data_IF_279701829825
#
_entry.id   IF_279701829825
#
_cell.length_a   1.000
_cell.length_b   1.000
_cell.length_c   1.000
_cell.angle_alpha   90.00
_cell.angle_beta   90.00
_cell.angle_gamma   90.00
#
_symmetry.space_group_name_H-M   'P 1'
#
loop_
_entity.id
_entity.type
_entity.pdbx_description
1 polymer ?
#
# COMPACT_ATOMS: atom_id res chain seq x y z
N UNK A 1 -8.73 -1.41 -9.67
CA UNK A 1 -9.85 -1.25 -9.68
C UNK A 1 -9.66 0.40 -9.10
N UNK A 2 -11.28 1.40 -9.36
CA UNK A 2 -11.31 2.54 -8.94
C UNK A 2 -11.36 2.55 -7.30
N UNK A 3 -10.54 3.34 -6.54
CA UNK A 3 -11.25 4.08 -5.52
C UNK A 3 -12.25 4.19 -4.92
N UNK A 4 -13.58 4.41 -4.47
CA UNK A 4 -14.94 5.47 -4.58
C UNK A 4 -15.13 5.47 -2.97
N UNK A 5 -15.41 6.92 -2.78
CA UNK A 5 -15.38 7.00 -1.47
C UNK A 5 -16.87 6.88 -0.58
N UNK A 6 -17.38 7.37 -0.23
CA UNK A 6 -19.00 8.00 0.79
C UNK A 6 -19.38 6.44 0.75
N UNK A 7 -19.36 5.06 0.42
CA UNK A 7 -19.81 3.69 0.51
C UNK A 7 -20.10 3.31 2.55
N UNK A 8 -21.35 3.03 2.19
CA UNK A 8 -21.96 2.12 3.28
C UNK A 8 -21.84 1.04 3.28
N UNK A 9 -22.13 0.25 3.82
CA UNK A 9 -21.79 -1.29 4.12
C UNK A 9 -22.19 -2.49 2.90
N UNK A 10 -21.28 -2.39 2.42
CA UNK A 10 -21.72 -3.20 0.98
C UNK A 10 -20.54 -4.57 1.04
N UNK A 11 -20.92 -5.81 0.82
CA UNK A 11 -20.33 -7.32 0.94
C UNK A 11 -18.80 -7.45 -0.33
N UNK A 12 -18.23 -7.60 -0.11
CA UNK A 12 -17.24 -7.93 -1.42
C UNK A 12 -18.17 -9.11 -2.26
N UNK A 13 -18.13 -8.93 -3.74
CA UNK A 13 -18.38 -9.59 -4.75
C UNK A 13 -18.45 -8.92 -5.96
N UNK A 14 -19.40 -10.29 -6.76
CA UNK A 14 -19.27 -9.86 -8.33
C UNK A 14 -21.07 -9.46 -8.31
N UNK A 15 -21.17 -8.35 -9.07
CA UNK A 15 -23.22 -7.93 -9.33
C UNK A 15 -22.67 -8.22 -10.67
N UNK A 16 -23.64 -8.46 -10.93
CA UNK A 16 -25.04 -8.14 -12.50
C UNK A 16 -25.57 -6.68 -12.32
N UNK A 17 -24.96 -5.93 -13.36
CA UNK A 17 -25.92 -4.45 -13.12
C UNK A 17 -26.52 -3.95 -13.91
N UNK A 18 -26.39 -4.65 -15.62
CA UNK A 18 -26.69 -4.56 -16.52
C UNK A 18 -26.82 -6.08 -17.36
N UNK A 19 -27.55 -5.77 -18.61
CA UNK A 19 -27.77 -6.76 -19.49
C UNK A 19 -26.73 -7.65 -19.81
N UNK A 20 -25.17 -7.38 -19.31
CA UNK A 20 -23.83 -7.48 -20.21
C UNK A 20 -23.05 -6.92 -18.95
N UNK A 21 -23.32 -6.07 -18.47
CA UNK A 21 -22.29 -5.26 -17.27
C UNK A 21 -22.41 -5.97 -16.06
N UNK A 22 -21.08 -6.13 -15.30
CA UNK A 22 -20.90 -6.61 -14.45
C UNK A 22 -20.09 -5.79 -13.02
N UNK A 23 -20.37 -5.55 -12.48
CA UNK A 23 -19.63 -4.48 -11.25
C UNK A 23 -18.96 -5.61 -10.16
N UNK A 24 -17.58 -5.44 -10.19
CA UNK A 24 -16.84 -6.12 -9.07
C UNK A 24 -16.67 -4.90 -7.84
N UNK A 25 -16.63 -5.79 -6.36
CA UNK A 25 -16.58 -4.77 -5.69
C UNK A 25 -15.88 -5.58 -4.35
N UNK A 26 -14.77 -4.69 -4.12
CA UNK A 26 -13.69 -5.35 -3.31
C UNK A 26 -13.35 -4.02 -1.69
N UNK A 27 -13.24 -4.85 -0.56
CA UNK A 27 -13.13 -4.47 0.65
C UNK A 27 -13.62 -2.87 0.64
N UNK A 28 -14.28 -2.96 2.43
CA UNK A 28 -14.12 -1.61 2.75
C UNK A 28 -13.26 -1.38 4.03
N UNK A 29 -12.98 -0.11 3.49
CA UNK A 29 -11.43 0.60 4.39
C UNK A 29 -11.49 1.89 5.03
N UNK A 30 -10.83 2.33 5.83
CA UNK A 30 -11.09 3.75 6.48
C UNK A 30 -9.94 4.43 6.27
N UNK A 31 -10.05 5.51 5.75
CA UNK A 31 -9.04 6.56 6.03
C UNK A 31 -8.36 6.86 7.19
N UNK A 32 -7.23 7.62 6.79
CA UNK A 32 -6.62 8.79 8.24
C UNK A 32 -7.96 9.50 8.30
N UNK A 33 -8.39 10.42 7.54
CA UNK A 33 -9.63 10.96 7.96
C UNK A 33 -11.01 10.72 8.48
N UNK A 34 -11.03 9.16 8.58
CA UNK A 34 -12.15 8.62 9.03
C UNK A 34 -13.26 8.42 7.61
N UNK A 35 -12.98 8.79 6.61
CA UNK A 35 -13.68 8.44 5.36
C UNK A 35 -13.72 6.84 5.06
N UNK A 36 -14.89 6.41 4.71
CA UNK A 36 -14.99 5.26 4.05
C UNK A 36 -14.59 4.62 2.45
N UNK A 37 -14.12 4.20 2.40
CA UNK A 37 -13.89 3.81 0.54
C UNK A 37 -14.02 2.47 0.60
N UNK A 38 -14.18 2.06 -1.08
CA UNK A 38 -13.94 0.50 -1.27
C UNK A 38 -13.45 0.69 -3.00
N UNK A 39 -12.94 -0.52 -3.33
CA UNK A 39 -12.76 -0.41 -4.43
C UNK A 39 -13.82 -0.91 -5.70
N UNK A 40 -14.41 -0.70 -6.81
CA UNK A 40 -14.89 -0.85 -8.09
C UNK A 40 -13.96 -1.32 -9.40
N UNK A 41 -14.62 -2.33 -10.01
CA UNK A 41 -14.11 -2.42 -10.87
C UNK A 41 -15.00 -2.62 -12.28
N UNK A 42 -15.76 -2.55 -13.26
CA UNK A 42 -16.69 -2.79 -13.89
C UNK A 42 -16.25 -3.62 -15.19
N UNK A 43 -16.67 -4.86 -15.26
CA UNK A 43 -17.19 -5.48 -17.08
C UNK A 43 -17.78 -5.34 -17.99
N UNK A 44 -17.47 -5.72 -18.88
CA UNK A 44 -18.73 -5.37 -20.40
C UNK A 44 -19.32 -6.64 -20.36
N UNK A 45 -18.79 -7.49 -20.12
CA UNK A 45 -18.91 -9.34 -20.04
C UNK A 45 -19.41 -9.71 -18.99
N UNK A 46 -19.55 -11.04 -18.88
CA UNK A 46 -19.71 -12.28 -17.42
C UNK A 46 -17.88 -11.98 -17.27
N UNK A 47 -17.79 -11.88 -16.52
CA UNK A 47 -16.06 -11.91 -16.38
C UNK A 47 -15.92 -14.13 -15.79
N UNK A 48 -14.82 -14.07 -16.12
CA UNK A 48 -14.60 -15.82 -15.30
C UNK A 48 -13.51 -15.27 -14.09
N UNK A 49 -13.50 -16.26 -12.95
CA UNK A 49 -12.61 -16.42 -12.26
C UNK A 49 -10.90 -15.44 -12.36
N UNK A 50 -10.49 -16.33 -12.88
CA UNK A 50 -9.18 -15.57 -13.40
C UNK A 50 -9.26 -14.22 -13.89
N UNK A 51 -10.42 -13.71 -14.14
CA UNK A 51 -9.78 -12.24 -14.63
C UNK A 51 -10.57 -11.28 -13.65
N UNK A 52 -11.53 -11.88 -12.58
CA UNK A 52 -11.69 -11.16 -11.47
C UNK A 52 -10.67 -11.14 -10.11
N UNK A 53 -9.74 -12.63 -10.30
CA UNK A 53 -8.50 -12.65 -9.39
C UNK A 53 -7.64 -11.70 -10.11
N UNK A 54 -7.27 -11.84 -11.06
CA UNK A 54 -6.34 -11.30 -12.09
C UNK A 54 -6.78 -8.91 -11.29
N UNK A 55 -7.43 -8.86 -11.60
CA UNK A 55 -8.23 -7.28 -10.84
C UNK A 55 -8.02 -7.22 -9.63
N UNK A 56 -8.19 -8.21 -8.61
CA UNK A 56 -8.04 -7.89 -7.42
C UNK A 56 -6.61 -8.09 -6.75
N UNK A 57 -5.67 -9.23 -7.29
CA UNK A 57 -4.15 -9.07 -7.43
C UNK A 57 -3.56 -7.90 -7.83
N UNK A 58 -4.00 -7.11 -8.38
CA UNK A 58 -3.48 -5.97 -8.92
C UNK A 58 -3.83 -5.38 -8.31
N UNK A 59 -4.85 -5.05 -7.81
CA UNK A 59 -5.35 -3.78 -6.18
C UNK A 59 -4.40 -4.50 -5.00
N UNK A 60 -4.54 -5.13 -4.92
CA UNK A 60 -3.84 -5.97 -3.49
C UNK A 60 -2.49 -5.37 -3.81
N UNK A 61 -1.63 -5.27 -5.12
CA UNK A 61 -0.21 -4.86 -4.65
C UNK A 61 -0.64 -3.32 -5.10
N UNK A 62 -1.22 -2.85 -5.21
CA UNK A 62 -1.43 -1.34 -5.53
C UNK A 62 -1.17 -0.88 -4.42
N UNK A 63 -2.17 -1.52 -3.35
CA UNK A 63 -2.68 -0.57 -2.01
C UNK A 63 -1.19 -1.40 -1.10
N UNK A 64 -0.31 -2.36 -1.29
CA UNK A 64 0.74 -2.80 -0.43
C UNK A 64 1.53 -1.66 -0.95
N UNK A 65 1.70 -1.46 -1.94
CA UNK A 65 3.10 -0.20 -2.57
C UNK A 65 2.55 1.09 -1.46
N UNK A 66 1.47 1.34 -2.13
CA UNK A 66 0.98 3.07 -1.29
C UNK A 66 1.30 2.72 0.09
N UNK A 67 0.84 1.74 1.03
CA UNK A 67 1.37 1.74 2.01
C UNK A 67 2.62 1.71 2.52
N UNK A 68 3.42 0.62 1.73
CA UNK A 68 4.89 1.09 1.80
C UNK A 68 5.28 2.63 1.56
N UNK A 69 5.00 2.29 0.64
CA UNK A 69 5.09 4.24 0.11
C UNK A 69 5.18 5.71 1.26
N UNK A 70 4.05 5.52 1.91
CA UNK A 70 4.00 6.53 2.71
C UNK A 70 2.71 6.60 3.86
N UNK A 71 3.00 4.93 4.42
CA UNK A 71 2.71 4.28 5.67
C UNK A 71 3.07 4.63 7.05
N UNK A 72 4.73 4.69 6.93
CA UNK A 72 5.56 4.29 7.63
C UNK A 72 5.97 5.69 8.66
N UNK A 73 6.38 5.99 10.07
CA UNK A 73 6.23 7.21 10.41
C UNK A 73 7.52 6.52 11.67
N UNK A 74 8.94 7.56 11.78
CA UNK A 74 9.63 7.20 12.20
C UNK A 74 9.55 8.35 13.35
N UNK A 75 9.26 8.46 14.82
CA UNK A 75 9.73 9.69 15.56
C UNK A 75 8.76 10.70 15.43
N UNK A 76 7.62 10.40 14.49
CA UNK A 76 6.73 11.45 14.42
C UNK A 76 6.77 11.91 12.76
N UNK A 77 7.69 11.93 12.51
CA UNK A 77 8.12 12.16 11.35
C UNK A 77 7.79 10.74 9.80
N UNK A 78 6.87 11.06 9.18
CA UNK A 78 6.86 10.67 7.88
C UNK A 78 7.38 10.18 7.00
N UNK A 79 7.96 9.15 7.15
CA UNK A 79 9.28 8.53 6.00
C UNK A 79 8.41 8.12 5.13
N UNK A 80 9.29 8.36 3.83
CA UNK A 80 8.80 8.46 2.46
C UNK A 80 9.69 6.82 1.80
N UNK A 81 9.27 5.35 1.85
CA UNK A 81 9.95 4.08 1.74
C UNK A 81 10.06 4.29 0.16
N UNK A 82 10.57 4.53 -1.02
CA UNK A 82 10.37 4.38 -2.32
C UNK A 82 11.47 3.24 -2.27
N UNK A 83 11.41 2.79 -3.18
CA UNK A 83 12.28 1.78 -3.65
C UNK A 83 14.04 2.57 -3.66
N UNK A 84 14.20 3.83 -4.08
CA UNK A 84 15.28 4.18 -4.01
C UNK A 84 15.76 4.97 -2.88
N UNK A 85 14.80 4.94 -1.75
CA UNK A 85 15.20 5.89 -0.34
C UNK A 85 15.77 4.13 0.22
N UNK A 86 14.94 2.94 -0.33
CA UNK A 86 15.17 2.33 0.95
C UNK A 86 16.51 1.08 0.27
N UNK A 87 16.70 1.59 -0.96
CA UNK A 87 18.59 0.81 -1.32
C UNK A 87 19.10 2.11 -0.65
N UNK A 88 19.26 3.03 -0.74
CA UNK A 88 20.10 4.48 -0.26
C UNK A 88 19.98 3.97 1.01
N UNK A 89 18.85 3.40 1.97
CA UNK A 89 19.19 2.75 3.49
C UNK A 89 20.25 2.15 3.56
N UNK A 90 20.33 0.96 2.41
CA UNK A 90 20.83 0.01 2.92
C UNK A 90 22.47 0.39 2.32
N UNK A 91 22.63 1.18 1.44
CA UNK A 91 23.77 1.37 1.31
C UNK A 91 24.65 2.73 2.36
N UNK A 92 23.86 3.02 2.93
CA UNK A 92 24.04 3.36 4.54
C UNK A 92 24.56 2.78 5.35
N UNK A 93 23.80 1.63 5.70
CA UNK A 93 24.11 0.98 6.45
C UNK A 93 25.36 0.18 6.49
N UNK A 94 26.12 -0.01 5.53
CA UNK A 94 27.33 -0.79 5.08
C UNK A 94 28.56 0.51 4.97
N UNK A 95 28.18 1.79 4.37
CA UNK A 95 29.09 2.89 4.14
C UNK A 95 29.19 3.90 4.90
N UNK A 96 28.02 3.87 5.79
CA UNK A 96 27.99 5.63 6.02
C UNK A 96 28.86 6.11 6.77
N UNK A 97 28.73 7.06 6.90
CA UNK A 97 29.94 8.26 7.91
C UNK A 97 28.91 9.56 8.61
N UNK A 98 28.83 9.54 9.62
CA UNK A 98 28.33 10.28 10.35
C UNK A 98 29.07 11.40 11.02
N UNK A 99 28.51 12.66 11.72
CA UNK A 99 26.60 12.75 10.96
C UNK A 99 26.76 13.25 9.18
N UNK A 100 25.40 12.04 9.40
CA UNK A 100 24.68 12.12 8.13
C UNK A 100 23.18 12.65 7.62
N UNK A 101 23.48 13.58 6.39
CA UNK A 101 21.75 14.03 6.07
C UNK A 101 21.43 13.40 4.99
N UNK A 102 20.06 13.01 5.09
CA UNK A 102 19.22 12.17 4.61
C UNK A 102 18.31 12.91 4.34
N UNK A 103 17.45 12.27 2.64
CA UNK A 103 15.91 13.02 2.40
C UNK A 103 15.14 11.93 3.10
N UNK A 104 14.20 12.42 3.64
CA UNK A 104 13.50 10.55 4.12
C UNK A 104 11.73 11.06 3.67
N UNK A 105 11.64 12.30 3.10
CA UNK A 105 10.49 12.97 2.25
C UNK A 105 10.37 13.91 1.72
N UNK A 106 9.31 14.31 0.61
CA UNK A 106 8.88 15.37 0.13
C UNK A 106 7.59 16.59 0.36
N UNK A 107 8.04 17.87 0.87
CA UNK A 107 6.81 18.58 1.61
C UNK A 107 5.49 18.21 0.16
N UNK A 108 4.29 19.31 0.53
CA UNK A 108 3.43 19.01 -0.83
C UNK A 108 4.18 19.94 -2.01
N UNK A 109 4.63 21.05 -1.84
CA UNK A 109 5.28 21.62 -2.50
C UNK A 109 6.74 20.98 -3.87
N UNK A 110 6.84 19.80 -3.54
CA UNK A 110 8.00 18.93 -3.68
C UNK A 110 9.55 18.93 -2.97
N UNK A 111 9.42 20.08 -2.31
CA UNK A 111 10.44 20.17 -1.33
C UNK A 111 11.11 19.45 -0.54
N UNK A 112 12.49 19.12 -0.93
CA UNK A 112 12.79 17.52 0.23
C UNK A 112 12.55 18.47 1.79
N UNK A 113 12.32 16.88 2.27
CA UNK A 113 12.71 16.98 3.63
C UNK A 113 13.38 16.24 4.05
N UNK A 114 14.71 17.15 4.96
CA UNK A 114 15.43 15.93 5.25
C UNK A 114 15.61 15.86 6.76
N UNK A 115 16.18 14.66 6.93
CA UNK A 115 16.93 14.06 8.27
C UNK A 115 18.50 14.35 8.59
N UNK A 116 19.09 14.59 9.74
CA UNK A 116 20.32 14.56 10.21
C UNK A 116 20.45 13.29 11.06
N UNK A 117 21.16 12.59 10.88
CA UNK A 117 21.05 10.93 11.45
C UNK A 117 22.77 11.14 12.69
N UNK A 118 22.39 11.59 13.28
CA UNK A 118 23.94 11.77 14.37
C UNK A 118 25.14 10.54 14.96
N UNK A 119 24.44 9.31 14.77
CA UNK A 119 25.44 8.10 14.59
C UNK A 119 24.40 7.32 14.14
N UNK A 120 25.71 6.25 14.13
CA UNK A 120 25.21 4.50 13.41
C UNK A 120 23.83 4.34 14.61
N UNK A 121 23.99 4.55 15.33
CA UNK A 121 22.93 3.85 16.74
C UNK A 121 21.69 4.26 16.00
N UNK A 122 21.50 5.37 15.88
CA UNK A 122 20.04 6.54 15.35
C UNK A 122 19.22 5.96 14.13
N UNK A 123 20.89 5.51 12.91
CA UNK A 123 20.71 5.15 11.74
C UNK A 123 19.98 3.59 11.69
N UNK A 124 20.67 2.67 12.47
CA UNK A 124 20.15 1.10 12.77
C UNK A 124 18.80 1.32 13.12
N UNK A 125 18.57 1.90 14.35
CA UNK A 125 17.39 1.88 14.98
C UNK A 125 16.30 2.27 13.80
N UNK A 126 16.22 3.32 13.27
CA UNK A 126 15.29 3.80 12.13
C UNK A 126 15.73 2.31 10.74
N UNK A 127 16.40 1.86 11.00
CA UNK A 127 16.86 1.21 9.62
C UNK A 127 16.14 -0.06 9.59
N UNK A 128 16.61 -0.30 10.53
CA UNK A 128 15.30 -1.71 11.76
C UNK A 128 14.19 -1.65 11.60
N UNK A 129 13.79 -0.49 11.81
CA UNK A 129 12.34 -0.15 12.14
C UNK A 129 11.71 -0.16 10.38
N UNK A 130 12.10 0.61 9.89
CA UNK A 130 11.61 1.13 8.46
C UNK A 130 11.50 -0.97 7.40
N UNK A 131 12.64 -1.17 7.79
CA UNK A 131 12.78 -2.51 7.08
C UNK A 131 11.81 -3.66 7.60
N UNK A 132 11.64 -3.82 9.35
CA UNK A 132 10.34 -3.95 9.94
C UNK A 132 8.86 -4.12 9.32
N UNK A 133 8.77 -2.92 8.91
CA UNK A 133 7.44 -2.31 8.82
C UNK A 133 7.35 -2.78 7.04
N UNK A 134 8.45 -2.65 5.91
CA UNK A 134 8.08 -3.15 4.41
C UNK A 134 7.52 -4.70 4.62
N UNK A 135 8.82 -5.23 5.35
CA UNK A 135 8.20 -7.08 5.78
C UNK A 135 7.06 -6.98 6.40
N UNK A 136 6.70 -6.68 7.09
CA UNK A 136 5.27 -6.73 7.78
C UNK A 136 4.18 -6.62 6.65
N UNK A 137 4.00 -5.53 6.08
CA UNK A 137 3.59 -4.85 5.07
C UNK A 137 3.45 -5.75 3.74
N UNK A 138 4.24 -6.41 3.43
CA UNK A 138 4.37 -7.60 2.24
C UNK A 138 3.71 -8.65 2.47
N UNK A 139 4.41 -8.66 4.04
CA UNK A 139 3.15 -10.12 4.28
C UNK A 139 2.04 -10.53 4.47
N UNK A 140 1.53 -8.97 4.83
CA UNK A 140 0.10 -8.61 4.66
C UNK A 140 -0.74 -8.81 3.09
N UNK A 141 0.02 -8.01 2.56
CA UNK A 141 -0.44 -8.15 0.86
C UNK A 141 -0.59 -9.35 0.86
N UNK A 142 1.05 -10.67 0.71
CA UNK A 142 0.67 -12.14 0.22
C UNK A 142 -0.51 -12.80 1.01
N UNK A 143 -0.50 -12.46 2.74
CA UNK A 143 -1.93 -13.17 2.59
C UNK A 143 -3.65 -12.65 2.76
N UNK A 144 -3.41 -11.50 2.02
CA UNK A 144 -4.47 -10.82 1.48
C UNK A 144 -5.09 -11.31 0.27
N UNK A 145 -3.83 -12.34 -0.78
CA UNK A 145 -4.14 -12.57 -2.00
C UNK A 145 -4.09 -14.17 -1.53
N UNK A 146 -3.59 -14.99 -0.82
CA UNK A 146 -4.25 -16.23 -0.31
C UNK A 146 -5.35 -16.16 0.23
N UNK A 147 -5.95 -15.62 0.36
CA UNK A 147 -7.26 -15.64 1.31
C UNK A 147 -8.48 -15.24 -0.06
N UNK A 148 -8.08 -15.20 -1.20
CA UNK A 148 -9.30 -14.66 -1.92
C UNK A 148 -9.76 -16.19 -2.38
N UNK A 149 -10.72 -16.00 -2.18
CA UNK A 149 -11.97 -17.24 -2.78
C UNK A 149 -12.84 -17.09 -3.25
N UNK A 150 -12.97 -17.46 -4.77
CA UNK A 150 -13.58 -17.44 -5.61
C UNK A 150 -15.30 -17.73 -5.21
N UNK A 151 -15.69 -18.38 -3.86
CA UNK A 151 -17.06 -18.61 -3.33
C UNK A 151 -17.50 -17.20 -2.90
N UNK A 152 -16.67 -15.89 -2.65
CA UNK A 152 -16.97 -15.18 -2.63
C UNK A 152 -17.72 -14.43 -3.33
N UNK A 153 -16.73 -13.96 -4.38
CA UNK A 153 -17.30 -13.57 -5.82
C UNK A 153 -18.54 -14.29 -6.49
N UNK A 154 -18.82 -14.95 -6.65
CA UNK A 154 -19.75 -16.38 -7.19
C UNK A 154 -19.55 -17.13 -7.81
N UNK A 155 -18.40 -18.02 -7.77
CA UNK A 155 -18.04 -18.61 -8.79
C UNK A 155 -17.95 -20.12 -8.05
#
# INVERSE_FOLDING_TARGET
>A
MDKIYGTTVRQDGLYKVGRRAYMLFYGLYTDDKGSTYEYRHSFDHKPTWDEVKAVLIETINAQTKEKILNGFTWNDMKVWLSEDNQRNFMMINNYGVYPLQMKINEAEDGSPIYHTFADANEFNDFSKLASQYVIETLYQGWTEKDQLDAATFGF
#
